data_IF_606860885176
#
_entry.id   IF_606860885176
#
_cell.length_a   1.000
_cell.length_b   1.000
_cell.length_c   1.000
_cell.angle_alpha   90.00
_cell.angle_beta   90.00
_cell.angle_gamma   90.00
#
_symmetry.space_group_name_H-M   'P 1'
#
loop_
_entity.id
_entity.type
_entity.pdbx_description
1 polymer ?
#
# COMPACT_ATOMS: atom_id res chain seq x y z
N UNK A 1 7.50 7.41 26.29
CA UNK A 1 5.98 7.36 25.65
C UNK A 1 6.49 8.09 24.42
N UNK A 2 6.31 7.26 22.90
CA UNK A 2 6.02 8.11 21.55
C UNK A 2 4.97 8.73 21.55
N UNK A 3 4.35 9.46 21.68
CA UNK A 3 3.00 10.32 20.91
C UNK A 3 3.31 9.82 19.45
N UNK A 4 2.82 9.34 18.63
CA UNK A 4 2.69 9.49 16.92
C UNK A 4 1.38 9.81 16.70
N UNK A 5 1.28 11.39 16.16
CA UNK A 5 -0.13 11.72 15.29
C UNK A 5 0.08 11.22 13.76
N UNK A 6 -0.86 10.13 13.89
CA UNK A 6 -0.67 10.51 12.11
C UNK A 6 -2.01 10.81 11.53
N UNK A 7 -2.02 11.98 10.67
CA UNK A 7 -3.67 12.55 10.00
C UNK A 7 -3.65 11.30 8.64
N UNK A 8 -3.95 9.92 9.08
CA UNK A 8 -4.46 9.09 7.44
C UNK A 8 -5.85 9.56 6.98
N UNK A 9 -6.08 8.96 5.93
CA UNK A 9 -7.14 8.49 5.66
C UNK A 9 -7.87 7.95 6.25
N UNK A 10 -9.65 8.87 6.28
CA UNK A 10 -10.31 8.14 7.15
C UNK A 10 -11.16 6.53 6.70
N UNK A 11 -11.03 5.31 7.42
CA UNK A 11 -11.44 4.11 6.69
C UNK A 11 -12.59 3.81 6.94
N UNK A 12 -13.29 4.61 8.08
CA UNK A 12 -14.55 4.39 8.82
C UNK A 12 -15.62 3.73 7.90
N UNK A 13 -15.94 4.13 6.66
CA UNK A 13 -17.10 3.64 5.61
C UNK A 13 -17.30 2.42 5.56
N UNK A 14 -17.43 1.95 6.57
CA UNK A 14 -17.81 0.03 6.01
C UNK A 14 -19.41 -0.53 5.81
N UNK A 15 -19.58 -0.06 4.43
CA UNK A 15 -21.08 -0.71 3.95
C UNK A 15 -21.09 -1.48 2.86
N UNK A 16 -21.60 -2.49 3.06
CA UNK A 16 -21.61 -4.57 2.33
C UNK A 16 -21.46 -3.82 0.73
N UNK A 17 -22.70 -2.44 0.48
CA UNK A 17 -23.20 -3.07 -1.29
C UNK A 17 -23.04 -1.72 -1.91
N UNK A 18 -22.66 -0.52 -1.44
CA UNK A 18 -22.02 0.51 -2.19
C UNK A 18 -21.14 1.38 -0.84
N UNK A 19 -20.25 1.35 -0.40
CA UNK A 19 -19.61 2.24 0.31
C UNK A 19 -18.11 3.26 -0.35
N UNK A 20 -18.87 4.27 -0.61
CA UNK A 20 -17.63 5.18 -1.27
C UNK A 20 -16.44 5.08 -0.18
N UNK A 21 -15.54 4.52 -0.75
CA UNK A 21 -14.23 4.20 -0.33
C UNK A 21 -13.50 5.70 0.19
N UNK A 22 -12.86 5.08 0.87
CA UNK A 22 -11.77 6.73 1.76
C UNK A 22 -11.36 7.32 0.41
N UNK A 23 -11.34 8.46 0.46
CA UNK A 23 -10.16 9.21 -0.58
C UNK A 23 -9.06 10.01 0.11
N UNK A 24 -8.18 9.06 -0.80
CA UNK A 24 -6.66 9.76 0.24
C UNK A 24 -6.14 10.74 -0.74
N UNK A 25 -5.87 12.04 0.11
CA UNK A 25 -5.72 13.19 -0.60
C UNK A 25 -4.01 13.19 -0.25
N UNK A 26 -3.70 12.64 -1.83
CA UNK A 26 -2.06 12.56 -2.18
C UNK A 26 -1.45 13.43 -3.12
N UNK A 27 0.08 13.57 -3.05
CA UNK A 27 0.59 12.72 -2.08
C UNK A 27 0.73 13.36 -0.58
N UNK A 28 1.06 12.90 0.34
CA UNK A 28 1.19 13.67 2.09
C UNK A 28 2.55 13.28 2.52
N UNK A 29 2.83 14.43 3.01
CA UNK A 29 4.22 14.47 3.73
C UNK A 29 4.00 14.29 5.34
N UNK A 30 4.76 13.45 5.71
CA UNK A 30 4.62 12.66 7.55
C UNK A 30 6.02 13.32 7.76
N UNK A 31 5.84 13.78 8.95
CA UNK A 31 7.45 14.30 10.07
C UNK A 31 7.04 13.24 11.19
N UNK A 32 7.72 12.23 11.70
CA UNK A 32 7.79 11.46 12.63
C UNK A 32 8.35 12.02 13.63
N UNK A 33 8.43 12.70 14.63
CA UNK A 33 9.30 13.31 15.71
C UNK A 33 9.42 12.68 16.89
N UNK A 34 10.40 12.31 17.22
CA UNK A 34 10.99 11.26 18.63
C UNK A 34 11.44 12.33 19.33
N UNK A 35 11.06 12.42 20.71
CA UNK A 35 11.92 12.72 22.02
C UNK A 35 12.41 11.96 22.64
N UNK A 36 13.83 11.77 22.57
CA UNK A 36 14.51 10.31 24.06
C UNK A 36 14.08 10.90 25.57
N UNK A 37 14.60 10.09 26.08
CA UNK A 37 14.38 10.75 27.44
C UNK A 37 15.54 11.58 28.22
N UNK A 38 16.51 11.47 27.34
CA UNK A 38 18.17 12.53 27.14
C UNK A 38 17.61 14.14 26.66
N UNK A 39 16.32 14.00 25.89
CA UNK A 39 16.02 15.12 25.20
C UNK A 39 16.29 15.81 23.83
N UNK A 40 17.03 14.21 23.10
CA UNK A 40 17.20 14.25 22.27
C UNK A 40 15.94 14.14 21.19
N UNK A 41 16.35 15.00 20.03
CA UNK A 41 15.16 15.09 18.74
C UNK A 41 15.74 14.31 17.91
N UNK A 42 14.98 13.55 17.86
CA UNK A 42 15.16 12.85 15.67
C UNK A 42 13.85 12.85 15.22
N UNK A 43 14.06 13.33 13.85
CA UNK A 43 13.12 13.53 12.74
C UNK A 43 13.27 12.21 11.76
N UNK A 44 12.06 11.86 11.18
CA UNK A 44 12.18 11.24 10.23
C UNK A 44 10.92 11.40 9.57
N UNK A 45 11.46 11.23 7.58
CA UNK A 45 10.07 12.16 6.96
C UNK A 45 9.99 11.01 6.13
N UNK A 46 9.23 11.00 5.88
CA UNK A 46 8.43 10.21 4.66
C UNK A 46 7.11 10.47 3.65
N UNK A 47 7.15 10.04 2.69
CA UNK A 47 6.24 10.62 1.62
C UNK A 47 5.21 9.34 1.20
N UNK A 48 3.79 9.43 1.65
CA UNK A 48 3.20 8.59 1.23
C UNK A 48 2.26 9.19 -0.42
N UNK A 49 2.40 7.97 -1.12
CA UNK A 49 2.78 8.62 -2.92
C UNK A 49 1.05 7.67 -3.32
N UNK A 50 1.21 6.41 -3.04
CA UNK A 50 -0.34 5.60 -3.32
C UNK A 50 -0.83 4.91 -1.68
N UNK A 51 -2.10 5.13 -2.34
CA UNK A 51 -2.93 4.40 -1.36
C UNK A 51 -3.75 2.74 -1.69
N UNK A 52 -3.70 1.81 -1.02
CA UNK A 52 -4.56 0.64 -1.35
C UNK A 52 -5.87 0.32 -1.03
N UNK A 53 -6.41 -0.30 -1.15
CA UNK A 53 -8.04 -0.64 -0.29
C UNK A 53 -7.75 -1.73 -0.91
N UNK A 54 -8.84 -2.67 0.16
CA UNK A 54 -9.15 -4.48 -0.15
C UNK A 54 -9.96 -5.21 0.67
N UNK A 55 -10.48 -5.56 -0.41
CA UNK A 55 -12.18 -5.81 -0.10
C UNK A 55 -12.15 -7.19 0.99
N UNK A 56 -11.65 -6.72 2.27
CA UNK A 56 -11.55 -8.27 2.96
C UNK A 56 -11.26 -9.67 2.51
N UNK A 57 -12.50 -10.77 2.93
CA UNK A 57 -12.09 -11.80 2.13
C UNK A 57 -12.64 -12.64 1.37
N UNK A 58 -13.05 -11.27 0.41
CA UNK A 58 -14.00 -11.68 -0.77
C UNK A 58 -13.20 -12.40 -2.04
N UNK A 59 -13.84 -13.54 -2.01
CA UNK A 59 -12.68 -13.68 -3.39
C UNK A 59 -13.27 -13.87 -4.55
N UNK A 60 -13.21 -12.93 -5.74
CA UNK A 60 -14.01 -13.25 -6.82
C UNK A 60 -13.03 -13.01 -8.31
N UNK A 61 -13.47 -13.06 -9.59
CA UNK A 61 -12.93 -12.90 -10.89
C UNK A 61 -12.93 -11.89 -10.98
N UNK A 62 -11.47 -11.43 -11.79
CA UNK A 62 -10.65 -10.60 -11.84
C UNK A 62 -11.60 -9.10 -12.72
N UNK A 63 -12.23 -9.50 -13.13
CA UNK A 63 -13.34 -8.89 -14.36
C UNK A 63 -14.11 -8.12 -13.12
N UNK A 64 -15.05 -9.19 -11.97
CA UNK A 64 -15.59 -8.54 -11.29
C UNK A 64 -14.88 -7.58 -9.56
N UNK A 65 -13.75 -8.06 -9.14
CA UNK A 65 -12.74 -7.52 -8.90
C UNK A 65 -12.08 -5.45 -9.08
N UNK A 66 -12.25 -5.71 -10.65
CA UNK A 66 -11.90 -4.86 -11.25
C UNK A 66 -13.50 -3.79 -11.14
N UNK A 67 -14.42 -4.35 -11.10
CA UNK A 67 -15.74 -3.51 -11.38
C UNK A 67 -16.03 -2.96 -10.24
N UNK A 68 -15.91 -3.86 -8.99
CA UNK A 68 -15.69 -3.62 -7.23
C UNK A 68 -15.08 -2.39 -7.42
N UNK A 69 -13.70 -2.21 -7.63
CA UNK A 69 -12.73 -1.49 -7.14
C UNK A 69 -13.10 0.40 -8.47
N UNK A 70 -13.90 -0.07 -9.63
CA UNK A 70 -13.80 1.15 -10.57
C UNK A 70 -15.04 1.36 -9.92
N UNK A 71 -16.07 0.92 -9.09
CA UNK A 71 -17.31 1.20 -8.40
C UNK A 71 -17.16 1.84 -7.09
N UNK A 72 -16.06 2.07 -6.66
CA UNK A 72 -16.20 2.87 -5.58
C UNK A 72 -15.32 4.58 -5.77
N UNK A 73 -15.71 4.85 -6.96
CA UNK A 73 -15.28 6.42 -7.47
C UNK A 73 -14.22 6.18 -8.41
N UNK A 74 -12.90 6.89 -7.75
CA UNK A 74 -11.58 7.59 -8.11
C UNK A 74 -10.53 6.33 -7.99
N UNK A 75 -10.60 5.20 -8.01
CA UNK A 75 -10.33 3.73 -8.07
C UNK A 75 -10.61 2.82 -9.12
N UNK A 76 -8.93 2.03 -9.05
CA UNK A 76 -9.01 0.97 -10.08
C UNK A 76 -8.21 0.58 -9.65
N UNK A 77 -8.44 -0.99 -10.17
CA UNK A 77 -7.52 -2.05 -9.99
C UNK A 77 -6.43 -1.82 -9.95
N UNK A 78 -5.64 -2.87 -8.80
CA UNK A 78 -4.00 -2.60 -9.29
C UNK A 78 -3.21 -3.27 -10.24
N UNK A 79 -2.46 -2.88 -10.77
CA UNK A 79 -1.26 -3.37 -11.27
C UNK A 79 -0.22 -4.28 -10.62
N UNK A 80 0.35 -5.21 -11.13
CA UNK A 80 1.62 -5.97 -10.37
C UNK A 80 2.52 -4.81 -10.21
N UNK A 81 2.89 -3.87 -11.00
CA UNK A 81 3.80 -2.64 -10.30
C UNK A 81 3.61 -2.18 -9.06
N UNK A 82 2.19 -1.97 -9.51
CA UNK A 82 1.51 -1.13 -7.82
C UNK A 82 2.40 -2.16 -6.94
N UNK A 83 2.38 -3.12 -6.86
CA UNK A 83 2.31 -4.16 -5.45
C UNK A 83 3.81 -4.64 -5.55
N UNK A 84 4.35 -5.12 -6.87
CA UNK A 84 5.60 -5.47 -6.86
C UNK A 84 6.59 -5.12 -7.99
N UNK A 85 7.73 -5.15 -7.38
CA UNK A 85 9.00 -4.92 -8.36
C UNK A 85 9.42 -6.49 -8.72
N UNK A 86 8.28 -7.52 -8.71
CA UNK A 86 9.12 -8.32 -9.62
C UNK A 86 9.41 -8.56 -10.75
N UNK A 87 10.00 -9.24 -11.44
CA UNK A 87 10.08 -9.50 -12.71
C UNK A 87 9.54 -10.91 -13.14
N UNK A 88 8.55 -11.07 -14.40
CA UNK A 88 8.37 -12.08 -14.70
C UNK A 88 8.47 -12.33 -16.24
N UNK A 89 9.60 -12.54 -16.58
CA UNK A 89 10.12 -13.50 -17.73
C UNK A 89 9.93 -14.81 -17.96
N UNK A 90 8.67 -14.52 -19.11
CA UNK A 90 8.40 -15.98 -19.45
C UNK A 90 9.27 -16.05 -20.61
N UNK A 91 9.92 -16.99 -20.81
CA UNK A 91 10.57 -17.60 -21.57
C UNK A 91 12.14 -17.27 -21.96
N UNK A 92 13.17 -17.97 -21.47
CA UNK A 92 14.43 -18.15 -22.24
C UNK A 92 15.57 -16.93 -22.29
N UNK A 93 16.27 -16.86 -21.02
CA UNK A 93 17.76 -16.43 -21.72
C UNK A 93 18.52 -16.76 -20.14
N UNK A 94 19.41 -17.78 -20.50
CA UNK A 94 19.89 -18.13 -19.43
C UNK A 94 20.43 -17.42 -18.47
N UNK A 95 20.41 -17.58 -16.55
CA UNK A 95 21.25 -17.74 -15.84
C UNK A 95 21.05 -16.49 -15.03
N UNK A 96 20.12 -16.51 -14.37
CA UNK A 96 20.27 -15.53 -13.38
C UNK A 96 19.19 -15.72 -12.37
N UNK A 97 19.69 -16.31 -11.27
CA UNK A 97 18.52 -16.89 -10.32
C UNK A 97 17.72 -16.36 -9.01
N UNK A 98 17.73 -14.46 -9.71
CA UNK A 98 16.85 -14.01 -8.63
C UNK A 98 16.20 -13.48 -8.72
N UNK A 99 14.99 -13.81 -9.59
CA UNK A 99 13.97 -12.93 -9.97
C UNK A 99 12.76 -13.01 -8.97
N UNK A 100 12.85 -13.37 -7.84
CA UNK A 100 11.71 -13.14 -6.48
C UNK A 100 12.16 -11.99 -6.00
N UNK A 101 10.77 -11.50 -5.41
CA UNK A 101 10.58 -10.53 -4.60
C UNK A 101 11.94 -9.98 -3.55
N UNK A 102 12.42 -8.90 -3.73
CA UNK A 102 13.29 -7.90 -3.01
C UNK A 102 12.63 -7.16 -2.52
N UNK A 103 12.85 -6.99 -1.00
CA UNK A 103 12.33 -6.14 -0.11
C UNK A 103 12.92 -4.58 -0.39
N UNK A 104 12.55 -3.39 -0.62
CA UNK A 104 12.87 -2.44 -1.19
C UNK A 104 11.69 -1.18 -1.14
N UNK A 105 12.18 0.32 -0.51
CA UNK A 105 11.78 1.23 -0.19
C UNK A 105 10.89 2.12 -1.80
N UNK A 106 9.65 2.32 -2.33
CA UNK A 106 9.11 2.69 -3.26
C UNK A 106 9.67 1.79 -4.31
N UNK A 107 9.07 0.98 -4.19
CA UNK A 107 8.83 -0.54 -5.37
C UNK A 107 7.72 -1.15 -5.31
N UNK A 108 6.59 -0.78 -4.82
CA UNK A 108 5.14 -1.27 -4.98
C UNK A 108 4.92 -2.01 -2.95
N UNK A 109 3.47 -2.22 -3.11
CA UNK A 109 3.28 -1.99 -1.80
C UNK A 109 3.38 -3.67 -1.11
N UNK A 110 3.56 -4.32 -1.77
CA UNK A 110 4.13 -5.81 -0.98
C UNK A 110 5.96 -5.82 -0.57
N UNK A 111 6.02 -5.11 -2.12
CA UNK A 111 7.48 -4.92 -1.66
C UNK A 111 8.13 -4.01 -0.58
N UNK A 112 7.31 -2.90 -0.54
CA UNK A 112 7.81 -2.26 0.80
C UNK A 112 7.43 -2.56 1.85
N UNK A 113 6.29 -3.43 2.23
CA UNK A 113 5.76 -3.85 3.82
C UNK A 113 5.27 -5.14 3.61
N UNK A 114 5.53 -6.25 2.95
CA UNK A 114 5.79 -7.76 3.01
C UNK A 114 3.83 -8.18 2.33
N UNK A 115 3.96 -9.35 3.19
CA UNK A 115 2.30 -9.97 3.48
C UNK A 115 1.62 -9.08 3.91
N UNK A 116 0.68 -8.81 3.42
CA UNK A 116 -0.83 -8.18 3.83
C UNK A 116 -1.66 -8.43 5.04
N UNK A 117 -1.64 -10.15 4.71
CA UNK A 117 -2.12 -11.04 6.17
C UNK A 117 -1.28 -10.53 7.68
N UNK A 118 -0.25 -9.41 7.79
CA UNK A 118 0.25 -9.60 9.06
C UNK A 118 0.19 -8.01 9.47
N UNK A 119 -0.92 -7.05 8.96
CA UNK A 119 -1.35 -6.08 9.17
C UNK A 119 -3.35 -5.96 9.58
#
# INVERSE_FOLDING_TARGET
>A
MVLVTLKCPDSSSKVEDKATAPTANLPVDIELIGTTKQGLKLIDKFRITQWFINRGDFVAWPAQQKEWCEGLGNYRQANVRDLSNARLNSLSDNFHPHHNYKRAVHHGLLTEWGAMAYF
#
